data_IF_345668660800
#
_entry.id   IF_345668660800
#
_cell.length_a   1.000
_cell.length_b   1.000
_cell.length_c   1.000
_cell.angle_alpha   90.00
_cell.angle_beta   90.00
_cell.angle_gamma   90.00
#
_symmetry.space_group_name_H-M   'P 1'
#
loop_
_entity.id
_entity.type
_entity.pdbx_description
1 polymer ?
#
# COMPACT_ATOMS: atom_id res chain seq x y z
N UNK A 1 0.58 -14.06 -7.04
CA UNK A 1 1.53 -13.65 -6.43
C UNK A 1 2.59 -13.91 -7.85
N UNK A 2 3.22 -12.62 -9.05
CA UNK A 2 3.98 -12.69 -10.18
C UNK A 2 5.23 -13.24 -9.26
N UNK A 3 5.64 -14.39 -9.71
CA UNK A 3 6.51 -15.56 -10.06
C UNK A 3 8.31 -14.26 -9.31
N UNK A 4 8.39 -13.28 -10.11
CA UNK A 4 9.51 -12.23 -10.59
C UNK A 4 9.40 -11.24 -9.67
N UNK A 5 8.51 -11.16 -8.60
CA UNK A 5 8.81 -10.00 -7.18
C UNK A 5 9.78 -10.29 -6.90
N UNK A 6 11.18 -9.34 -6.86
CA UNK A 6 11.91 -9.38 -5.88
C UNK A 6 11.61 -8.18 -4.38
N UNK A 7 10.80 -7.66 -4.08
CA UNK A 7 10.37 -7.15 -2.98
C UNK A 7 8.80 -7.05 -2.79
N UNK A 8 8.43 -7.61 -1.64
CA UNK A 8 6.81 -7.36 -0.83
C UNK A 8 6.99 -6.10 -0.07
N UNK A 9 6.29 -5.12 0.26
CA UNK A 9 6.04 -4.17 0.82
C UNK A 9 4.69 -4.61 1.62
N UNK A 10 4.80 -4.56 2.65
CA UNK A 10 3.43 -4.18 3.72
C UNK A 10 3.28 -3.16 3.79
N UNK A 11 1.62 -2.88 3.71
CA UNK A 11 1.80 -1.30 4.26
C UNK A 11 0.54 -1.19 5.37
N UNK A 12 1.08 -0.54 6.55
CA UNK A 12 0.31 -0.23 7.75
C UNK A 12 -1.11 0.49 7.41
N UNK A 13 -2.18 -0.35 7.30
CA UNK A 13 -3.35 0.08 6.99
C UNK A 13 -4.36 0.74 7.97
N UNK A 14 -4.30 0.60 8.94
CA UNK A 14 -4.66 1.37 10.53
C UNK A 14 -4.11 2.89 10.41
N UNK A 15 -2.81 3.02 9.66
CA UNK A 15 -1.80 4.09 10.14
C UNK A 15 -2.01 4.98 8.68
N UNK A 16 -2.10 4.64 7.85
CA UNK A 16 -2.52 5.14 6.43
C UNK A 16 -4.09 5.72 6.59
N UNK A 17 -4.73 5.25 6.97
CA UNK A 17 -6.13 5.38 7.12
C UNK A 17 -6.68 6.21 8.53
N UNK A 18 -5.84 6.54 9.58
CA UNK A 18 -5.82 6.93 10.59
C UNK A 18 -5.32 8.96 9.93
N UNK A 19 -3.87 9.04 8.78
CA UNK A 19 -3.51 10.08 8.27
C UNK A 19 -4.26 10.43 6.86
N UNK A 20 -5.06 9.99 6.78
CA UNK A 20 -6.28 10.60 5.54
C UNK A 20 -5.93 9.63 3.67
N UNK A 21 -5.05 8.59 4.13
CA UNK A 21 -4.79 7.79 2.94
C UNK A 21 -5.88 7.22 2.54
N UNK A 22 -6.53 7.81 0.79
CA UNK A 22 -7.85 7.06 0.84
C UNK A 22 -7.37 5.76 0.02
N UNK A 23 -8.21 4.53 0.17
CA UNK A 23 -7.86 2.86 -0.04
C UNK A 23 -8.63 3.09 -0.72
N UNK A 24 -9.07 2.46 -1.74
CA UNK A 24 -10.03 1.79 -2.47
C UNK A 24 -9.94 0.44 -3.14
N UNK A 25 -11.25 -0.30 -3.11
CA UNK A 25 -11.22 -1.75 -3.18
C UNK A 25 -11.78 -2.03 -4.81
N UNK A 26 -11.28 -2.10 -5.76
CA UNK A 26 -11.94 -2.70 -7.39
C UNK A 26 -12.46 -3.76 -7.36
N UNK A 27 -13.39 -3.73 -7.97
CA UNK A 27 -14.36 -4.63 -8.54
C UNK A 27 -13.59 -6.89 -8.19
N UNK A 28 -12.25 -6.25 -8.63
CA UNK A 28 -11.50 -7.52 -8.98
C UNK A 28 -10.39 -7.75 -7.59
N UNK A 29 -10.86 -7.16 -6.62
CA UNK A 29 -10.48 -7.16 -4.99
C UNK A 29 -9.01 -6.83 -4.81
N UNK A 30 -8.71 -5.65 -5.92
CA UNK A 30 -6.98 -4.88 -5.99
C UNK A 30 -7.57 -3.86 -5.53
N UNK A 31 -6.88 -3.50 -4.04
CA UNK A 31 -6.44 -2.33 -2.73
C UNK A 31 -5.73 -1.19 -4.29
N UNK A 32 -6.50 -0.26 -4.55
CA UNK A 32 -5.77 1.17 -4.78
C UNK A 32 -5.77 2.62 -3.96
N UNK A 33 -4.79 2.97 -4.09
CA UNK A 33 -4.19 4.39 -3.80
C UNK A 33 -4.27 5.45 -4.43
N UNK A 34 -4.34 6.61 -4.33
CA UNK A 34 -3.50 7.66 -4.77
C UNK A 34 -2.61 8.55 -3.82
N UNK A 35 -2.21 7.60 -2.69
CA UNK A 35 -1.08 8.59 -2.03
C UNK A 35 -1.11 9.25 -1.50
N UNK A 36 -0.34 9.90 -1.52
CA UNK A 36 -0.14 11.89 -0.99
C UNK A 36 0.56 11.93 -1.84
N UNK A 37 -0.13 13.04 -2.80
CA UNK A 37 0.87 13.91 -4.01
C UNK A 37 1.08 12.80 -4.97
N UNK A 38 0.43 11.88 -4.50
CA UNK A 38 0.77 10.84 -5.92
C UNK A 38 1.93 9.79 -5.58
N UNK A 39 2.49 9.82 -4.03
CA UNK A 39 3.17 8.64 -3.94
C UNK A 39 2.64 7.98 -2.36
N UNK A 40 3.19 6.78 -2.07
CA UNK A 40 2.87 6.45 -0.90
C UNK A 40 4.53 6.37 0.12
N UNK A 41 4.27 7.46 1.11
CA UNK A 41 5.74 7.21 1.44
C UNK A 41 6.29 6.06 2.38
N UNK A 42 7.19 5.77 2.96
CA UNK A 42 7.72 4.86 3.45
C UNK A 42 7.55 5.14 4.96
N UNK A 43 7.41 5.76 5.51
CA UNK A 43 6.98 6.07 6.67
C UNK A 43 5.18 4.99 7.03
N UNK A 44 4.74 4.45 6.26
CA UNK A 44 3.28 3.52 6.05
C UNK A 44 3.93 2.30 5.54
N UNK A 45 5.43 1.83 5.59
CA UNK A 45 5.46 0.58 5.30
C UNK A 45 5.59 -0.30 7.00
N UNK A 46 4.66 -0.98 6.87
CA UNK A 46 4.89 -2.48 8.22
C UNK A 46 6.05 -3.35 8.15
N UNK A 47 6.27 -3.82 6.89
CA UNK A 47 7.69 -4.39 6.80
C UNK A 47 7.42 -4.73 4.85
N UNK A 48 9.25 -4.72 4.80
CA UNK A 48 9.78 -5.19 3.44
C UNK A 48 10.21 -6.52 3.37
N UNK A 49 10.25 -6.83 2.98
CA UNK A 49 10.59 -8.34 2.19
C UNK A 49 11.30 -8.60 1.37
N UNK A 50 12.41 -9.12 0.91
CA UNK A 50 13.01 -9.41 -0.10
C UNK A 50 12.97 -10.92 -0.70
#
# INVERSE_FOLDING_TARGET
>A
MRQDVNVLIFLDVRKTLKEGMKLYISDNKVILTEGFDGVVPPKYFEKIKS
#
